data_IF_721850349070
#
_entry.id   IF_721850349070
#
_cell.length_a   1.000
_cell.length_b   1.000
_cell.length_c   1.000
_cell.angle_alpha   90.00
_cell.angle_beta   90.00
_cell.angle_gamma   90.00
#
_symmetry.space_group_name_H-M   'P 1'
#
loop_
_entity.id
_entity.type
_entity.pdbx_description
1 polymer ?
#
# COMPACT_ATOMS: atom_id res chain seq x y z
N UNK A 1 -17.08 6.47 10.94
CA UNK A 1 -16.04 6.28 9.44
C UNK A 1 -15.09 5.67 9.03
N UNK A 2 -14.30 5.18 8.77
CA UNK A 2 -12.80 4.74 9.00
C UNK A 2 -11.98 5.37 7.84
N UNK A 3 -10.87 5.60 8.77
CA UNK A 3 -9.87 6.22 8.54
C UNK A 3 -8.46 5.66 7.95
N UNK A 4 -7.85 6.39 6.80
CA UNK A 4 -6.30 5.82 6.35
C UNK A 4 -5.21 6.90 6.68
N UNK A 5 -4.17 5.93 7.17
CA UNK A 5 -3.25 6.69 7.40
C UNK A 5 -1.81 6.03 6.32
N UNK A 6 -0.84 6.31 5.87
CA UNK A 6 0.49 6.11 5.69
C UNK A 6 1.46 6.38 7.05
N UNK A 7 1.99 4.64 6.77
CA UNK A 7 3.61 4.75 7.36
C UNK A 7 4.34 5.69 6.73
N UNK A 8 5.60 6.11 7.37
CA UNK A 8 7.01 6.54 6.67
C UNK A 8 7.32 5.67 5.89
N UNK A 9 7.29 4.63 5.83
CA UNK A 9 7.75 3.77 4.53
C UNK A 9 7.07 3.54 3.35
N UNK A 10 5.29 3.65 3.65
CA UNK A 10 4.69 3.58 2.96
C UNK A 10 4.37 5.11 1.89
N UNK A 11 4.94 6.01 2.70
CA UNK A 11 4.85 7.10 1.90
C UNK A 11 6.43 7.20 1.43
N UNK A 12 7.84 6.28 1.42
CA UNK A 12 8.72 6.47 0.94
C UNK A 12 8.44 5.61 -0.20
N UNK A 13 7.74 4.43 -0.43
CA UNK A 13 7.65 3.36 -1.29
C UNK A 13 6.82 4.46 -2.30
N UNK A 14 5.65 5.33 -1.82
CA UNK A 14 4.75 6.06 -3.03
C UNK A 14 5.56 7.03 -3.79
N UNK A 15 6.90 7.79 -2.92
CA UNK A 15 7.63 8.28 -3.39
C UNK A 15 8.91 7.56 -4.57
N UNK A 16 8.66 6.42 -3.95
CA UNK A 16 9.99 5.62 -5.22
C UNK A 16 8.99 5.56 -6.16
N UNK A 17 7.92 5.39 -6.37
CA UNK A 17 6.96 5.30 -7.74
C UNK A 17 6.65 5.99 -8.59
N UNK A 18 6.63 7.25 -7.47
CA UNK A 18 6.19 8.10 -8.50
C UNK A 18 7.61 8.90 -9.17
N UNK A 19 8.90 8.76 -8.37
CA UNK A 19 9.81 9.36 -9.22
C UNK A 19 10.35 8.05 -10.14
N UNK A 20 9.94 7.01 -10.19
CA UNK A 20 9.75 5.89 -11.29
C UNK A 20 9.32 6.11 -12.67
N UNK A 21 8.31 6.42 -12.35
CA UNK A 21 7.23 7.18 -13.45
C UNK A 21 7.58 8.50 -13.99
N UNK A 22 7.99 9.52 -13.21
CA UNK A 22 8.28 10.82 -13.13
C UNK A 22 9.77 10.79 -14.64
N UNK A 23 10.13 9.75 -14.98
CA UNK A 23 11.60 9.39 -15.73
C UNK A 23 10.67 9.49 -16.96
N UNK A 24 9.93 8.99 -17.18
CA UNK A 24 9.37 8.95 -18.75
C UNK A 24 8.11 10.03 -18.80
N UNK A 25 7.44 10.15 -17.95
CA UNK A 25 6.02 10.90 -17.56
C UNK A 25 6.06 11.36 -16.45
N UNK A 26 6.29 12.88 -15.89
CA UNK A 26 5.74 13.28 -14.85
C UNK A 26 4.32 13.94 -14.45
N UNK A 27 3.74 13.88 -15.65
CA UNK A 27 2.20 14.19 -15.57
C UNK A 27 1.58 12.83 -14.83
N UNK A 28 1.90 11.72 -15.77
CA UNK A 28 1.35 10.61 -14.85
C UNK A 28 2.11 9.85 -13.87
N UNK A 29 3.09 10.49 -13.47
CA UNK A 29 3.43 10.34 -12.31
C UNK A 29 2.10 10.83 -11.15
N UNK A 30 2.12 12.02 -11.48
CA UNK A 30 1.49 12.87 -10.65
C UNK A 30 -0.46 12.32 -10.33
N UNK A 31 -0.77 11.84 -11.36
CA UNK A 31 -2.21 11.12 -11.77
C UNK A 31 -2.07 9.84 -10.98
N UNK A 32 -0.97 9.00 -11.41
CA UNK A 32 -0.75 7.36 -10.62
C UNK A 32 -0.93 7.90 -8.53
N UNK A 33 -0.06 8.99 -8.54
CA UNK A 33 -0.44 8.78 -7.09
C UNK A 33 -1.07 9.40 -6.53
N UNK A 34 -2.05 9.76 -7.31
CA UNK A 34 -3.65 9.94 -6.63
C UNK A 34 -4.33 9.19 -6.98
N UNK A 35 -4.66 8.24 -7.86
CA UNK A 35 -5.11 7.33 -8.03
C UNK A 35 -4.98 5.82 -7.11
N UNK A 36 -3.77 5.97 -6.31
CA UNK A 36 -3.18 5.04 -5.38
C UNK A 36 -4.08 5.58 -3.85
N UNK A 37 -3.97 7.02 -4.07
CA UNK A 37 -4.56 7.75 -2.92
C UNK A 37 -6.06 7.56 -2.57
N UNK A 38 -6.74 7.76 -3.85
CA UNK A 38 -8.29 7.20 -3.77
C UNK A 38 -8.48 5.32 -4.11
N UNK A 39 -7.53 4.58 -4.44
CA UNK A 39 -7.58 3.50 -4.07
C UNK A 39 -7.84 3.21 -2.48
N UNK A 40 -6.94 3.80 -1.75
CA UNK A 40 -6.46 3.87 -0.53
C UNK A 40 -8.13 3.99 0.34
N UNK A 41 -8.36 5.08 -0.40
CA UNK A 41 -9.59 5.60 0.51
C UNK A 41 -11.03 4.51 0.77
N UNK A 42 -10.77 4.05 -0.75
CA UNK A 42 -12.28 2.77 -0.89
C UNK A 42 -11.72 1.58 -0.08
N UNK A 43 -10.13 1.42 0.19
CA UNK A 43 -10.08 0.19 1.16
C UNK A 43 -10.59 1.09 2.44
N UNK A 44 -10.56 2.09 2.79
CA UNK A 44 -11.13 2.59 4.11
C UNK A 44 -12.21 2.53 4.18
N UNK A 45 -13.21 2.30 3.54
CA UNK A 45 -14.46 2.26 3.32
C UNK A 45 -15.04 0.87 3.54
N UNK A 46 -14.27 0.10 3.01
CA UNK A 46 -14.61 -1.46 2.81
C UNK A 46 -13.10 -1.95 2.82
N UNK A 47 -12.85 -2.17 4.68
CA UNK A 47 -11.33 -2.62 5.13
C UNK A 47 -10.99 -3.93 4.80
N UNK A 48 -12.28 -5.02 4.45
CA UNK A 48 -12.36 -6.31 4.84
C UNK A 48 -12.47 -6.74 3.63
N UNK A 49 -12.84 -6.21 2.24
CA UNK A 49 -13.32 -6.87 1.03
C UNK A 49 -11.71 -7.41 0.48
N UNK A 50 -10.57 -7.30 1.06
CA UNK A 50 -9.70 -7.64 0.11
C UNK A 50 -8.97 -8.44 1.41
N UNK A 51 -8.45 -9.86 0.64
CA UNK A 51 -8.00 -11.19 1.70
C UNK A 51 -6.91 -11.00 2.27
N UNK A 52 -7.14 -11.33 4.05
CA UNK A 52 -6.09 -11.15 4.86
C UNK A 52 -4.81 -12.01 4.80
N UNK A 53 -4.04 -11.52 5.18
CA UNK A 53 -2.75 -12.35 5.24
C UNK A 53 -2.11 -12.53 6.42
N UNK A 54 -2.67 -13.72 7.56
CA UNK A 54 -2.21 -13.71 8.90
C UNK A 54 -1.27 -13.77 9.15
N UNK A 55 0.08 -14.59 8.33
CA UNK A 55 0.77 -14.27 8.25
C UNK A 55 2.27 -13.42 8.21
N UNK A 56 1.64 -12.39 8.05
CA UNK A 56 2.52 -10.93 8.04
C UNK A 56 1.89 -10.60 9.21
N UNK A 57 1.23 -10.87 10.07
CA UNK A 57 0.70 -9.69 11.25
C UNK A 57 -0.89 -10.06 11.29
N UNK A 58 -1.25 -9.62 12.21
CA UNK A 58 -2.99 -9.27 12.56
C UNK A 58 -3.31 -8.36 11.90
N UNK A 59 -4.37 -8.34 11.67
CA UNK A 59 -5.48 -7.48 10.78
C UNK A 59 -5.11 -7.00 9.25
N UNK A 60 -3.31 -7.97 8.66
CA UNK A 60 -2.74 -7.55 7.52
C UNK A 60 -3.63 -8.06 6.77
N UNK A 61 -3.74 -6.89 5.30
CA UNK A 61 -4.18 -7.16 4.31
C UNK A 61 -4.20 -6.80 3.22
N UNK A 62 -4.47 -7.19 2.02
CA UNK A 62 -3.40 -7.00 0.83
C UNK A 62 -4.38 -6.53 -0.17
N UNK A 63 -4.63 -5.48 -0.84
CA UNK A 63 -4.92 -5.17 -1.87
C UNK A 63 -4.59 -4.88 -3.46
N UNK A 64 -5.15 -4.97 -4.84
CA UNK A 64 -3.83 -5.06 -6.10
C UNK A 64 -4.49 -3.69 -6.48
N UNK A 65 -3.95 -2.56 -6.80
CA UNK A 65 -3.40 -1.62 -7.81
C UNK A 65 -2.68 -1.65 -9.12
N UNK A 66 -3.40 -2.12 -10.05
CA UNK A 66 -2.38 -1.93 -11.39
C UNK A 66 -1.40 -2.65 -11.38
N UNK A 67 0.18 -2.76 -10.95
CA UNK A 67 0.86 -3.67 -11.16
C UNK A 67 1.49 -3.77 -9.46
N UNK A 68 0.77 -2.94 -8.63
CA UNK A 68 1.30 -2.39 -7.29
C UNK A 68 0.40 -3.56 -6.05
N UNK A 69 0.97 -3.76 -4.82
CA UNK A 69 0.35 -4.53 -3.77
C UNK A 69 0.28 -3.37 -2.64
N UNK A 70 -1.01 -3.03 -2.08
CA UNK A 70 -1.17 -2.55 -1.12
C UNK A 70 -1.23 -3.23 0.06
N UNK A 71 -0.62 -3.27 0.87
CA UNK A 71 -0.36 -3.87 1.95
C UNK A 71 -0.74 -3.01 3.73
N UNK A 72 -1.78 -2.85 3.60
CA UNK A 72 -2.53 -2.98 4.65
C UNK A 72 -2.74 -3.58 6.16
N UNK A 73 -3.47 -2.52 7.33
CA UNK A 73 -3.56 -3.66 8.61
C UNK A 73 -5.00 -2.45 8.96
N UNK A 74 -5.94 -3.58 9.30
CA UNK A 74 -7.39 -3.11 9.79
C UNK A 74 -6.76 -2.83 11.45
N UNK A 75 -7.17 -1.34 11.68
CA UNK A 75 -7.58 -1.71 13.27
C UNK A 75 -9.16 -0.81 13.60
N UNK A 76 -8.52 -0.38 14.40
CA UNK A 76 -10.49 -0.22 15.56
C UNK A 76 -10.49 1.44 14.51
N UNK A 77 -11.33 1.49 13.44
CA UNK A 77 -11.74 3.18 12.98
C UNK A 77 -10.42 3.54 12.00
N UNK A 78 -9.61 2.58 12.05
CA UNK A 78 -8.62 2.82 11.29
C UNK A 78 -7.76 2.03 9.84
N UNK A 79 -7.50 2.28 9.13
CA UNK A 79 -6.62 1.44 8.05
C UNK A 79 -4.93 2.21 8.11
N UNK A 80 -4.47 1.40 8.79
CA UNK A 80 -3.19 2.13 8.40
C UNK A 80 -2.18 1.36 6.86
N UNK A 81 -1.96 2.02 5.97
CA UNK A 81 -1.32 1.52 5.32
C UNK A 81 0.26 1.33 5.08
N UNK A 82 0.91 0.16 5.09
CA UNK A 82 2.15 -0.13 5.62
C UNK A 82 3.07 -0.38 4.84
N UNK A 83 3.14 -0.62 3.01
CA UNK A 83 3.60 -0.78 2.47
C UNK A 83 2.68 -0.70 0.76
N UNK A 84 3.53 -0.22 -0.20
CA UNK A 84 3.07 -0.14 -1.46
C UNK A 84 4.19 -1.07 -2.34
N UNK A 85 3.95 -1.63 -2.86
CA UNK A 85 5.20 -2.77 -3.44
C UNK A 85 4.46 -3.28 -4.86
N UNK A 86 5.80 -3.35 -5.81
CA UNK A 86 5.44 -3.83 -7.12
C UNK A 86 5.52 -5.16 -6.65
N UNK A 87 4.74 -6.04 -7.72
CA UNK A 87 4.05 -7.26 -7.39
C UNK A 87 5.00 -8.01 -8.22
N UNK A 88 5.62 -7.38 -8.42
CA UNK A 88 6.35 -8.62 -9.36
C UNK A 88 7.58 -8.58 -8.40
N UNK A 89 7.86 -8.08 -7.54
CA UNK A 89 8.87 -8.57 -6.15
C UNK A 89 8.35 -9.72 -5.50
N UNK A 90 9.50 -10.77 -5.16
CA UNK A 90 9.10 -11.48 -4.35
C UNK A 90 9.08 -11.08 -3.03
N UNK A 91 7.46 -10.70 -2.10
CA UNK A 91 7.20 -9.90 -1.19
C UNK A 91 7.80 -10.41 0.13
N UNK A 92 7.55 -12.50 -0.20
CA UNK A 92 8.25 -13.06 1.18
C UNK A 92 9.81 -12.58 1.51
N UNK A 93 11.04 -12.85 0.96
CA UNK A 93 11.92 -12.54 0.82
C UNK A 93 12.14 -10.83 1.67
N UNK A 94 11.26 -9.95 0.72
CA UNK A 94 11.42 -8.70 1.02
C UNK A 94 11.36 -8.19 2.48
N UNK A 95 9.76 -9.08 3.02
CA UNK A 95 9.54 -9.37 3.87
C UNK A 95 10.32 -9.27 5.67
N UNK A 96 11.36 -10.49 5.09
CA UNK A 96 12.58 -10.85 5.51
C UNK A 96 13.52 -10.52 6.05
N UNK A 97 14.04 -9.67 5.18
CA UNK A 97 14.81 -8.57 5.10
C UNK A 97 14.37 -7.06 5.90
N UNK A 98 13.25 -6.51 5.34
CA UNK A 98 12.46 -5.45 5.66
C UNK A 98 11.19 -6.11 6.15
N UNK A 99 11.31 -6.07 7.57
CA UNK A 99 9.82 -6.60 8.08
C UNK A 99 8.72 -5.57 8.16
N UNK A 100 7.51 -5.64 8.23
CA UNK A 100 6.12 -4.46 7.83
C UNK A 100 6.63 -3.91 9.20
N UNK A 101 6.33 -2.40 9.03
CA UNK A 101 5.99 -1.85 10.48
C UNK A 101 5.25 -2.21 11.54
N UNK A 102 5.58 -2.09 12.31
CA UNK A 102 4.33 -2.14 13.51
C UNK A 102 3.26 -1.01 13.66
#
# INVERSE_FOLDING_TARGET
>A
MTQFSFTPEAYADLRAIALHIAADNPVRALSYVAEIEERCKRIAEFPNASPPRPEWGDGVRIAVHGYYLIIYRVRVETVQVLRVIHGARDIDALLESEPLPE
#
